data_IF_256658889175
#
_entry.id   IF_256658889175
#
_cell.length_a   1.000
_cell.length_b   1.000
_cell.length_c   1.000
_cell.angle_alpha   90.00
_cell.angle_beta   90.00
_cell.angle_gamma   90.00
#
_symmetry.space_group_name_H-M   'P 1'
#
loop_
_entity.id
_entity.type
_entity.pdbx_description
1 polymer ?
#
# COMPACT_ATOMS: atom_id res chain seq x y z
N UNK A 1 -6.74 8.24 -22.35
CA UNK A 1 -5.57 7.22 -22.17
C UNK A 1 -5.45 7.18 -20.94
N UNK A 2 -4.64 8.49 -19.94
CA UNK A 2 -3.87 8.20 -19.22
C UNK A 2 -5.16 8.04 -17.92
N UNK A 3 -6.26 8.55 -18.18
CA UNK A 3 -7.45 8.51 -16.89
C UNK A 3 -8.07 7.12 -16.61
N UNK A 4 -7.53 6.31 -17.56
CA UNK A 4 -8.07 5.13 -17.83
C UNK A 4 -7.29 4.03 -16.60
N UNK A 5 -5.90 4.53 -17.33
CA UNK A 5 -4.45 3.96 -16.54
C UNK A 5 -4.91 4.43 -14.92
N UNK A 6 -4.76 5.11 -14.45
CA UNK A 6 -5.17 5.70 -13.26
C UNK A 6 -6.27 4.80 -12.57
N UNK A 7 -7.34 5.25 -13.03
CA UNK A 7 -9.07 4.60 -12.93
C UNK A 7 -9.06 3.16 -12.29
N UNK A 8 -7.94 2.47 -13.43
CA UNK A 8 -7.82 0.92 -13.17
C UNK A 8 -6.67 0.32 -12.15
N UNK A 9 -5.37 1.34 -11.95
CA UNK A 9 -4.85 1.41 -11.09
C UNK A 9 -5.43 1.70 -9.62
N UNK A 10 -6.56 2.17 -9.33
CA UNK A 10 -7.20 2.23 -8.17
C UNK A 10 -8.05 1.72 -7.91
N UNK A 11 -8.84 0.89 -8.80
CA UNK A 11 -9.76 -0.13 -8.86
C UNK A 11 -9.43 -1.14 -8.77
N UNK A 12 -7.86 -1.28 -9.17
CA UNK A 12 -7.55 -3.10 -9.05
C UNK A 12 -6.28 -3.08 -8.22
N UNK A 13 -5.49 -1.63 -7.92
CA UNK A 13 -4.33 -2.32 -7.30
C UNK A 13 -3.21 -3.41 -8.17
N UNK A 14 -3.23 -3.04 -9.54
CA UNK A 14 -2.11 -4.26 -9.79
C UNK A 14 -1.23 -2.95 -10.50
N UNK A 15 0.15 -3.90 -11.08
CA UNK A 15 1.62 -3.72 -11.42
C UNK A 15 0.69 -2.88 -13.05
N UNK A 16 1.62 -2.00 -13.37
CA UNK A 16 1.89 -1.58 -14.83
C UNK A 16 1.89 -2.96 -15.94
N UNK A 17 2.09 -3.95 -16.13
CA UNK A 17 2.31 -5.27 -16.70
C UNK A 17 0.82 -5.64 -16.99
N UNK A 18 0.14 -5.80 -16.01
CA UNK A 18 -1.11 -6.53 -15.77
C UNK A 18 -2.09 -5.06 -16.14
N UNK A 19 -2.50 -3.54 -15.86
CA UNK A 19 -2.88 -2.90 -16.89
C UNK A 19 -2.60 -2.62 -18.10
N UNK A 20 -1.24 -2.73 -18.17
CA UNK A 20 -1.07 -3.01 -19.94
C UNK A 20 -1.50 -3.84 -20.65
N UNK A 21 -1.35 -5.37 -20.33
CA UNK A 21 -2.25 -6.51 -20.80
C UNK A 21 -4.12 -5.97 -20.69
N UNK A 22 -4.47 -5.08 -20.19
CA UNK A 22 -5.71 -4.95 -19.88
C UNK A 22 -5.95 -4.30 -21.21
N UNK A 23 -5.35 -3.07 -20.94
CA UNK A 23 -5.86 -1.65 -21.37
C UNK A 23 -5.24 -1.88 -23.09
N UNK A 24 -4.85 -3.02 -23.15
CA UNK A 24 -3.53 -3.01 -24.62
C UNK A 24 -2.46 -1.65 -25.04
N UNK A 25 -1.64 -1.46 -23.96
CA UNK A 25 -0.89 -0.74 -23.99
C UNK A 25 0.22 -0.84 -23.29
N UNK A 26 1.60 -0.30 -24.16
CA UNK A 26 2.65 -1.29 -23.51
C UNK A 26 2.78 -0.76 -21.98
N UNK A 27 3.55 -1.34 -21.35
CA UNK A 27 4.07 -0.92 -19.99
C UNK A 27 5.15 0.04 -19.51
N UNK A 28 5.67 0.08 -20.27
CA UNK A 28 6.25 1.66 -20.56
C UNK A 28 5.94 2.63 -20.17
N UNK A 29 4.80 2.60 -20.75
CA UNK A 29 3.82 4.04 -20.99
C UNK A 29 3.03 3.95 -19.97
N UNK A 30 2.27 3.10 -19.51
CA UNK A 30 1.53 2.95 -17.99
C UNK A 30 2.69 3.28 -16.65
N UNK A 31 4.11 2.81 -16.56
CA UNK A 31 4.55 3.39 -15.75
C UNK A 31 5.27 4.52 -16.03
N UNK A 32 5.43 5.11 -17.01
CA UNK A 32 5.30 6.90 -17.20
C UNK A 32 4.46 7.70 -16.85
N UNK A 33 2.68 7.07 -17.00
CA UNK A 33 1.72 7.82 -16.82
C UNK A 33 1.82 7.73 -15.52
N UNK A 34 1.83 6.68 -14.21
CA UNK A 34 1.45 6.76 -13.47
C UNK A 34 2.40 7.55 -12.38
N UNK A 35 3.81 7.86 -12.83
CA UNK A 35 4.67 8.12 -12.31
C UNK A 35 4.22 9.93 -12.17
N UNK A 36 3.55 10.41 -13.61
CA UNK A 36 3.59 11.81 -14.30
C UNK A 36 2.30 11.82 -12.94
N UNK A 37 1.37 11.24 -12.92
CA UNK A 37 0.47 11.03 -11.94
C UNK A 37 0.51 11.49 -10.84
N UNK A 38 2.00 11.16 -10.15
CA UNK A 38 2.49 10.57 -9.02
C UNK A 38 1.26 9.64 -8.11
N UNK A 39 1.08 8.62 -8.61
CA UNK A 39 0.69 7.50 -8.27
C UNK A 39 1.60 6.92 -7.11
N UNK A 40 1.03 6.67 -6.49
CA UNK A 40 2.12 5.91 -5.07
C UNK A 40 2.33 4.55 -5.35
N UNK A 41 3.15 4.03 -5.26
CA UNK A 41 3.86 2.48 -5.33
C UNK A 41 2.91 1.99 -4.63
N UNK A 42 2.57 0.47 -5.18
CA UNK A 42 1.45 -0.69 -4.30
C UNK A 42 2.30 -0.70 -2.89
N UNK A 43 3.60 -0.83 -2.71
CA UNK A 43 3.73 -1.32 -1.27
C UNK A 43 3.72 -0.30 -0.41
N UNK A 44 3.42 1.03 -1.06
CA UNK A 44 3.13 2.66 -0.41
C UNK A 44 1.47 2.39 0.17
N UNK A 45 0.97 1.39 -0.21
CA UNK A 45 -0.60 1.22 -0.17
C UNK A 45 -0.47 0.33 0.64
N UNK A 46 -1.51 0.49 1.63
CA UNK A 46 -2.69 -0.84 2.57
C UNK A 46 -3.48 -1.44 1.41
N UNK A 47 -2.81 -2.61 1.92
CA UNK A 47 -3.54 -3.93 0.55
C UNK A 47 -4.75 -3.96 1.54
N UNK A 48 -5.54 -3.39 2.50
CA UNK A 48 -7.10 -3.91 2.57
C UNK A 48 -7.73 -2.66 2.10
N UNK A 49 -6.68 -1.50 2.07
CA UNK A 49 -8.15 -0.11 2.22
C UNK A 49 -7.39 0.31 0.91
N UNK A 50 -6.19 0.36 0.21
CA UNK A 50 -5.58 0.89 -1.03
C UNK A 50 -5.28 2.52 -0.11
N UNK A 51 -5.31 2.77 0.80
CA UNK A 51 -5.59 3.95 1.81
C UNK A 51 -3.21 3.82 1.48
N UNK A 52 -2.57 5.54 1.08
CA UNK A 52 -1.31 5.51 1.58
C UNK A 52 -1.30 5.42 2.97
N UNK A 53 0.34 4.06 3.06
CA UNK A 53 0.58 4.16 4.50
C UNK A 53 1.09 5.60 5.01
N UNK A 54 0.80 6.34 5.73
CA UNK A 54 1.17 7.39 6.52
C UNK A 54 2.62 6.35 7.12
N UNK A 55 3.60 6.45 6.85
CA UNK A 55 4.48 6.16 7.79
C UNK A 55 4.50 7.44 9.14
N UNK A 56 3.86 8.07 9.80
CA UNK A 56 4.04 8.25 10.97
C UNK A 56 5.09 7.08 11.56
N UNK A 57 5.60 7.55 12.21
CA UNK A 57 6.06 6.40 13.18
C UNK A 57 5.15 6.28 14.53
N UNK A 58 4.39 6.09 14.37
CA UNK A 58 2.94 6.05 15.41
C UNK A 58 3.78 5.87 16.30
N UNK A 59 4.27 6.57 17.51
CA UNK A 59 4.83 6.50 19.11
C UNK A 59 5.78 6.18 19.12
N UNK A 60 6.57 7.70 18.88
CA UNK A 60 7.92 7.47 19.81
C UNK A 60 7.71 7.64 21.21
N UNK A 61 6.46 7.45 21.66
CA UNK A 61 6.21 7.07 22.97
C UNK A 61 6.55 5.75 24.05
N UNK A 62 7.56 5.91 24.51
CA UNK A 62 8.35 5.02 25.55
C UNK A 62 7.15 4.58 26.50
N UNK A 63 6.64 3.53 25.95
CA UNK A 63 6.06 2.79 27.71
C UNK A 63 7.16 2.63 28.58
N UNK A 64 7.05 3.60 29.86
CA UNK A 64 7.21 3.89 30.95
C UNK A 64 7.02 3.44 31.95
N UNK A 65 7.12 2.07 32.89
CA UNK A 65 6.50 1.78 34.43
C UNK A 65 7.21 1.73 35.23
N UNK A 66 7.02 1.51 36.65
CA UNK A 66 7.68 1.99 37.78
C UNK A 66 7.80 0.48 38.40
N UNK A 67 6.83 -0.32 38.14
CA UNK A 67 6.82 -1.89 38.70
C UNK A 67 7.37 -2.58 37.25
N UNK A 68 7.67 -4.44 37.94
CA UNK A 68 7.51 -5.46 36.87
C UNK A 68 5.95 -5.66 36.65
N UNK A 69 5.78 -5.86 35.64
CA UNK A 69 4.55 -6.59 35.50
C UNK A 69 3.47 -5.33 34.59
N UNK A 70 3.46 -4.04 34.77
CA UNK A 70 2.80 -3.23 34.06
C UNK A 70 2.71 -3.31 32.57
N UNK A 71 3.61 -3.99 32.43
CA UNK A 71 3.57 -3.65 30.79
C UNK A 71 3.01 -5.34 30.12
N UNK A 72 2.35 -5.16 29.75
CA UNK A 72 1.43 -6.53 28.44
C UNK A 72 2.26 -6.56 27.04
N UNK A 73 2.90 -7.05 26.77
CA UNK A 73 3.51 -7.76 25.79
C UNK A 73 2.13 -8.48 24.37
N UNK A 74 1.75 -7.35 24.10
CA UNK A 74 0.50 -8.59 23.01
C UNK A 74 1.39 -8.83 21.91
N UNK A 75 1.95 -9.80 21.66
CA UNK A 75 1.98 -10.28 20.46
C UNK A 75 0.90 -10.39 19.51
N UNK A 76 0.50 -9.66 18.52
CA UNK A 76 -0.34 -9.66 17.46
C UNK A 76 0.15 -10.21 16.52
N UNK A 77 -0.10 -11.85 15.90
CA UNK A 77 0.20 -12.66 14.88
C UNK A 77 -1.00 -12.00 13.63
N UNK A 78 -0.26 -11.33 12.76
CA UNK A 78 -0.70 -11.63 11.16
C UNK A 78 -1.21 -13.18 11.09
N UNK A 79 -2.59 -13.46 10.87
CA UNK A 79 -2.89 -14.41 10.15
C UNK A 79 -3.10 -13.79 8.66
N UNK A 80 -2.21 -14.62 8.26
CA UNK A 80 -2.29 -14.63 6.53
C UNK A 80 -3.25 -15.01 6.34
N UNK A 81 -4.07 -14.43 4.99
CA UNK A 81 -5.51 -14.94 4.10
C UNK A 81 -5.46 -16.28 4.13
N UNK A 82 -6.35 -17.13 4.73
CA UNK A 82 -6.63 -18.02 3.98
C UNK A 82 -8.24 -18.26 2.85
N UNK A 83 -7.39 -18.65 1.80
CA UNK A 83 -8.63 -17.90 0.57
C UNK A 83 -9.86 -19.08 1.06
#
# INVERSE_FOLDING_TARGET
MENQIVAWRKRHRCGPDEIAAKLGICPRTVSRVLNRRQMPHLRELDPMTGQVIRASKTTAVRYERSRPGELVHMDVKKLGRIP
#
